data_IF_094211427008
#
_entry.id   IF_094211427008
#
_cell.length_a   1.000
_cell.length_b   1.000
_cell.length_c   1.000
_cell.angle_alpha   90.00
_cell.angle_beta   90.00
_cell.angle_gamma   90.00
#
_symmetry.space_group_name_H-M   'P 1'
#
loop_
_entity.id
_entity.type
_entity.pdbx_description
1 polymer ?
#
# COMPACT_ATOMS: atom_id res chain seq x y z
N UNK A 1 -11.64 17.75 -11.30
CA UNK A 1 -11.87 18.24 -10.06
C UNK A 1 -11.04 19.57 -9.61
N UNK A 2 -11.58 20.74 -9.42
CA UNK A 2 -11.17 21.86 -8.89
C UNK A 2 -10.87 21.31 -7.59
N UNK A 3 -9.68 22.10 -6.86
CA UNK A 3 -9.89 22.39 -5.08
C UNK A 3 -9.42 23.52 -5.16
N UNK A 4 -9.94 24.23 -4.39
CA UNK A 4 -9.84 25.83 -4.27
C UNK A 4 -9.46 25.95 -2.68
N UNK A 5 -8.83 26.63 -2.09
CA UNK A 5 -7.95 26.67 -0.08
C UNK A 5 -8.11 28.31 -0.24
N UNK A 6 -8.72 28.52 0.76
CA UNK A 6 -8.65 29.98 1.15
C UNK A 6 -7.87 29.49 2.78
N UNK A 7 -6.84 30.43 3.34
CA UNK A 7 -6.29 30.15 4.83
C UNK A 7 -7.37 30.18 5.99
N UNK A 8 -6.86 29.36 6.86
CA UNK A 8 -7.38 28.85 7.75
C UNK A 8 -6.67 29.52 9.01
N UNK A 9 -6.78 30.62 9.82
CA UNK A 9 -5.61 31.70 10.67
C UNK A 9 -5.38 30.21 11.75
N UNK A 10 -6.08 29.50 12.15
CA UNK A 10 -5.75 28.05 13.16
C UNK A 10 -6.71 26.80 12.87
N UNK A 11 -6.09 25.79 12.91
CA UNK A 11 -6.83 24.45 12.83
C UNK A 11 -6.86 23.58 13.72
N UNK A 12 -7.23 23.49 15.03
CA UNK A 12 -7.29 22.40 15.46
C UNK A 12 -8.36 21.65 15.60
N UNK A 13 -8.70 20.49 14.74
CA UNK A 13 -9.28 19.44 14.49
C UNK A 13 -9.06 18.08 14.45
N UNK A 14 -10.24 17.09 14.19
CA UNK A 14 -10.07 15.84 14.38
C UNK A 14 -10.74 15.24 13.08
N UNK A 15 -9.59 14.62 11.81
CA UNK A 15 -9.87 13.33 10.79
C UNK A 15 -11.21 12.60 11.98
N UNK A 16 -12.29 12.93 11.85
CA UNK A 16 -13.31 11.94 11.43
C UNK A 16 -13.05 10.22 11.50
N UNK A 17 -12.34 10.25 10.18
CA UNK A 17 -12.42 9.42 9.11
C UNK A 17 -11.07 9.08 8.64
N UNK A 18 -10.03 8.21 9.42
CA UNK A 18 -8.87 8.16 8.74
C UNK A 18 -9.11 6.54 8.11
N UNK A 19 -9.33 6.05 7.37
CA UNK A 19 -9.85 4.98 7.04
C UNK A 19 -8.37 3.57 7.44
N UNK A 20 -8.89 2.53 7.76
CA UNK A 20 -8.36 1.14 8.26
C UNK A 20 -7.47 0.74 7.22
N UNK A 21 -5.96 0.09 7.63
CA UNK A 21 -5.55 -0.17 6.45
C UNK A 21 -5.80 -1.16 5.65
N UNK A 22 -5.97 -1.10 4.43
CA UNK A 22 -6.46 -2.10 3.15
C UNK A 22 -5.40 -3.34 3.05
N UNK A 23 -3.95 -3.14 3.50
CA UNK A 23 -3.14 -4.22 3.38
C UNK A 23 -2.67 -4.91 4.85
N UNK A 24 -3.51 -4.73 5.52
CA UNK A 24 -3.73 -5.26 6.97
C UNK A 24 -4.86 -6.17 6.79
N UNK A 25 -5.90 -5.25 6.05
CA UNK A 25 -7.38 -5.86 6.36
C UNK A 25 -7.57 -6.97 5.12
N UNK A 26 -6.78 -6.88 4.02
CA UNK A 26 -6.39 -7.70 3.14
C UNK A 26 -6.34 -9.02 3.83
N UNK A 27 -4.81 -9.14 4.13
CA UNK A 27 -4.36 -10.32 5.22
C UNK A 27 -5.51 -11.21 5.98
N UNK A 28 -5.79 -9.96 6.51
CA UNK A 28 -6.70 -10.61 7.92
C UNK A 28 -7.77 -11.47 7.41
N UNK A 29 -8.69 -11.08 6.28
CA UNK A 29 -9.86 -11.59 5.65
C UNK A 29 -9.17 -12.79 4.88
N UNK A 30 -7.61 -13.22 4.43
CA UNK A 30 -7.19 -14.17 3.83
C UNK A 30 -7.21 -15.04 4.72
N UNK A 31 -6.34 -14.70 5.76
CA UNK A 31 -6.11 -15.61 7.06
C UNK A 31 -7.55 -16.05 7.70
N UNK A 32 -8.57 -15.55 7.94
CA UNK A 32 -9.53 -15.58 8.24
C UNK A 32 -10.48 -17.15 7.78
N UNK A 33 -10.25 -16.78 5.94
CA UNK A 33 -10.54 -17.93 5.11
C UNK A 33 -10.08 -19.15 5.33
N UNK A 34 -8.48 -18.99 5.21
CA UNK A 34 -7.86 -20.26 5.70
C UNK A 34 -8.12 -20.79 7.03
N UNK A 35 -8.23 -20.16 8.12
CA UNK A 35 -9.10 -20.65 8.98
C UNK A 35 -10.41 -21.34 9.17
N UNK A 36 -11.24 -20.45 8.33
CA UNK A 36 -12.22 -21.40 8.18
C UNK A 36 -12.47 -22.89 6.97
N UNK A 37 -11.09 -22.71 6.23
CA UNK A 37 -11.01 -24.00 5.48
C UNK A 37 -10.25 -24.70 6.37
N UNK A 38 -9.68 -24.76 7.46
CA UNK A 38 -8.61 -25.23 8.38
C UNK A 38 -10.28 -25.91 9.53
N UNK A 39 -11.42 -24.85 9.61
CA UNK A 39 -12.91 -25.86 10.03
C UNK A 39 -12.48 -24.98 11.67
N UNK A 40 -11.41 -23.83 11.50
CA UNK A 40 -11.55 -22.69 12.66
C UNK A 40 -12.41 -21.78 12.20
N UNK A 41 -13.50 -21.19 13.69
CA UNK A 41 -14.92 -20.57 13.20
C UNK A 41 -14.75 -19.50 13.70
N UNK A 42 -14.07 -18.89 14.73
CA UNK A 42 -13.61 -17.94 15.73
C UNK A 42 -12.65 -16.98 15.58
N UNK A 43 -12.53 -16.62 14.33
CA UNK A 43 -11.61 -15.69 13.82
C UNK A 43 -12.32 -14.35 13.49
N UNK A 44 -12.62 -13.18 14.56
CA UNK A 44 -13.32 -12.36 13.91
C UNK A 44 -12.24 -11.29 13.97
N UNK A 45 -12.58 -10.09 12.62
CA UNK A 45 -11.76 -9.07 12.25
C UNK A 45 -12.65 -7.71 12.32
N UNK A 46 -12.15 -6.41 12.86
CA UNK A 46 -12.65 -5.49 13.29
C UNK A 46 -12.14 -4.28 12.59
N UNK A 47 -12.71 -3.55 12.29
CA UNK A 47 -12.32 -1.96 11.76
C UNK A 47 -11.69 -2.35 10.41
N UNK A 48 -12.26 -3.40 9.43
CA UNK A 48 -11.95 -3.62 7.79
C UNK A 48 -11.97 -2.16 7.22
N UNK A 49 -11.23 -2.10 6.43
CA UNK A 49 -11.05 -1.13 5.14
C UNK A 49 -12.02 -1.31 4.37
N UNK A 50 -12.82 0.08 4.42
CA UNK A 50 -13.76 0.59 3.26
C UNK A 50 -13.20 0.57 2.13
N UNK A 51 -11.76 0.72 1.46
CA UNK A 51 -10.86 0.66 0.54
C UNK A 51 -12.14 -0.35 -0.71
N UNK A 52 -11.78 0.10 -2.00
CA UNK A 52 -12.70 -1.00 -3.10
C UNK A 52 -12.17 -2.28 -2.90
N UNK A 53 -10.23 -2.34 -3.20
CA UNK A 53 -10.07 -3.91 -3.13
C UNK A 53 -10.25 -4.95 -1.89
N UNK A 54 -10.97 -4.17 -0.71
CA UNK A 54 -10.99 -4.76 0.73
C UNK A 54 -12.55 -5.50 0.33
N UNK A 55 -13.20 -4.40 -0.23
CA UNK A 55 -14.44 -4.61 -0.29
C UNK A 55 -15.05 -5.90 -1.28
N UNK A 56 -13.80 -5.87 -2.70
CA UNK A 56 -13.88 -6.68 -3.65
C UNK A 56 -13.16 -8.20 -3.20
N UNK A 57 -12.46 -8.11 -2.57
CA UNK A 57 -11.81 -9.37 -2.12
C UNK A 57 -13.08 -10.14 -0.86
N UNK A 58 -13.26 -9.26 0.13
CA UNK A 58 -14.52 -9.71 1.12
C UNK A 58 -15.40 -10.27 0.20
N UNK A 59 -16.12 -9.74 -0.97
CA UNK A 59 -17.35 -10.13 -1.61
C UNK A 59 -16.49 -11.76 -2.45
N UNK A 60 -15.71 -11.54 -3.07
CA UNK A 60 -14.94 -12.70 -3.99
C UNK A 60 -15.04 -14.10 -2.51
N UNK A 61 -14.38 -13.57 -1.14
CA UNK A 61 -14.41 -15.15 -0.52
C UNK A 61 -15.86 -15.45 -0.22
N UNK A 62 -16.79 -14.27 0.56
CA UNK A 62 -17.72 -14.91 1.04
C UNK A 62 -18.94 -15.73 0.00
N UNK A 63 -18.28 -15.05 -1.28
CA UNK A 63 -19.42 -16.10 -2.63
C UNK A 63 -18.90 -16.64 -3.07
N UNK A 64 -17.56 -17.75 -2.47
CA UNK A 64 -16.47 -18.51 -3.32
C UNK A 64 -17.27 -19.73 -3.19
N UNK A 65 -18.30 -20.46 -2.95
CA UNK A 65 -19.02 -21.62 -2.81
C UNK A 65 -20.11 -20.97 -3.96
N UNK A 66 -20.67 -20.18 -4.73
CA UNK A 66 -21.36 -19.37 -5.30
C UNK A 66 -20.63 -19.54 -6.80
N UNK A 67 -19.56 -19.07 -6.83
CA UNK A 67 -18.72 -18.81 -8.23
C UNK A 67 -17.78 -19.73 -8.50
N UNK A 68 -17.89 -20.02 -9.87
CA UNK A 68 -16.50 -20.32 -10.93
C UNK A 68 -15.44 -19.56 -11.03
N UNK A 69 -15.83 -18.04 -11.66
CA UNK A 69 -15.23 -17.32 -11.94
C UNK A 69 -14.92 -15.89 -10.74
N UNK A 70 -14.04 -15.86 -10.56
CA UNK A 70 -13.58 -14.66 -9.49
C UNK A 70 -12.66 -14.02 -10.29
N UNK A 71 -13.55 -12.24 -10.22
CA UNK A 71 -12.82 -11.36 -11.05
C UNK A 71 -12.72 -10.19 -9.51
N UNK A 72 -11.06 -10.17 -9.73
CA UNK A 72 -10.37 -9.33 -8.64
C UNK A 72 -10.90 -7.67 -9.54
N UNK A 73 -11.38 -7.22 -10.45
CA UNK A 73 -10.96 -6.05 -11.20
C UNK A 73 -9.95 -5.42 -11.81
N UNK A 74 -9.04 -4.50 -11.14
CA UNK A 74 -8.23 -3.80 -11.24
C UNK A 74 -7.01 -4.06 -10.06
N UNK A 75 -7.67 -4.60 -8.90
CA UNK A 75 -7.15 -5.04 -7.64
C UNK A 75 -6.38 -5.88 -7.34
N UNK A 76 -4.67 -4.85 -7.63
CA UNK A 76 -3.26 -5.98 -7.64
C UNK A 76 -3.12 -6.42 -6.07
N UNK A 77 -3.61 -6.31 -5.05
CA UNK A 77 -3.54 -6.95 -3.97
C UNK A 77 -4.60 -8.47 -4.14
N UNK A 78 -5.61 -8.26 -4.47
CA UNK A 78 -6.73 -9.25 -4.57
C UNK A 78 -6.23 -10.08 -5.46
N UNK A 79 -5.83 -9.63 -6.44
CA UNK A 79 -5.58 -11.21 -7.48
C UNK A 79 -4.63 -12.05 -6.71
N UNK A 80 -3.69 -10.98 -6.36
CA UNK A 80 -1.61 -11.73 -6.06
C UNK A 80 -2.63 -13.06 -4.78
N UNK A 81 -3.51 -12.41 -3.89
CA UNK A 81 -3.81 -13.11 -2.53
C UNK A 81 -4.89 -14.24 -2.94
N UNK A 82 -5.58 -13.67 -3.81
CA UNK A 82 -6.79 -14.81 -4.84
C UNK A 82 -5.88 -15.98 -4.97
N UNK A 83 -5.18 -15.26 -6.03
CA UNK A 83 -4.35 -16.61 -6.58
C UNK A 83 -3.57 -18.12 -5.74
N UNK A 84 -3.07 -17.58 -4.30
CA UNK A 84 -2.40 -18.33 -3.27
C UNK A 84 -3.64 -18.77 -2.29
N UNK A 85 -5.11 -18.40 -2.20
CA UNK A 85 -6.25 -18.43 -1.58
C UNK A 85 -6.81 -20.20 -2.57
N UNK A 86 -7.00 -19.72 -3.83
CA UNK A 86 -7.85 -20.68 -4.16
C UNK A 86 -6.62 -21.86 -5.17
N UNK A 87 -5.60 -21.73 -4.96
CA UNK A 87 -4.45 -23.04 -5.18
C UNK A 87 -4.61 -23.88 -3.94
N UNK A 88 -5.20 -23.31 -2.69
CA UNK A 88 -5.08 -23.99 -1.45
C UNK A 88 -6.67 -24.58 -1.69
N UNK A 89 -7.51 -24.29 -1.93
CA UNK A 89 -9.12 -24.89 -2.01
C UNK A 89 -9.05 -25.89 -3.37
N UNK A 90 -8.38 -25.77 -4.30
CA UNK A 90 -8.57 -26.90 -4.97
C UNK A 90 -9.40 -27.05 -5.81
N UNK A 91 -10.40 -26.13 -5.89
CA UNK A 91 -12.09 -26.37 -6.68
C UNK A 91 -11.46 -25.81 -8.36
N UNK A 92 -12.00 -26.03 -9.03
CA UNK A 92 -11.65 -25.72 -10.99
C UNK A 92 -12.22 -24.63 -10.76
N UNK A 93 -11.42 -23.54 -10.79
CA UNK A 93 -11.93 -21.88 -10.89
C UNK A 93 -10.95 -21.06 -12.01
N UNK A 94 -11.29 -20.10 -12.14
CA UNK A 94 -10.75 -18.88 -13.09
C UNK A 94 -10.72 -17.93 -12.02
N UNK A 95 -9.47 -17.00 -12.23
CA UNK A 95 -9.73 -15.65 -12.13
C UNK A 95 -9.15 -14.90 -12.50
N UNK A 96 -9.46 -13.68 -13.03
CA UNK A 96 -9.20 -13.06 -13.66
C UNK A 96 -9.62 -11.72 -13.22
N UNK A 97 -9.50 -10.18 -13.89
CA UNK A 97 -9.69 -8.91 -13.46
C UNK A 97 -10.37 -8.00 -14.88
N UNK A 98 -10.06 -6.45 -14.70
CA UNK A 98 -9.35 -5.83 -16.17
C UNK A 98 -8.68 -5.99 -17.18
N UNK A 99 -8.87 -5.57 -18.37
CA UNK A 99 -7.74 -5.83 -19.26
C UNK A 99 -6.61 -5.17 -18.56
N UNK A 100 -6.68 -4.13 -18.03
CA UNK A 100 -5.32 -3.02 -17.31
C UNK A 100 -4.64 -4.49 -16.40
N UNK A 101 -5.59 -5.21 -15.10
CA UNK A 101 -5.46 -6.41 -14.83
C UNK A 101 -4.43 -7.30 -15.75
N UNK A 102 -4.86 -7.59 -16.51
CA UNK A 102 -4.57 -8.90 -17.60
C UNK A 102 -3.30 -8.21 -18.29
N UNK A 103 -2.26 -7.24 -18.10
CA UNK A 103 -1.33 -6.97 -18.06
C UNK A 103 -0.08 -6.78 -17.11
N UNK A 104 -0.94 -7.20 -15.81
CA UNK A 104 0.19 -7.28 -14.60
C UNK A 104 0.48 -8.39 -14.39
N UNK A 105 2.16 -8.33 -14.10
CA UNK A 105 3.10 -9.30 -14.07
C UNK A 105 2.45 -10.23 -12.98
N UNK A 106 2.16 -11.51 -13.01
CA UNK A 106 1.73 -12.81 -12.20
C UNK A 106 2.68 -13.63 -12.09
N UNK A 107 3.45 -14.08 -13.22
CA UNK A 107 4.27 -14.91 -13.11
C UNK A 107 4.95 -15.87 -12.12
N UNK A 108 5.73 -14.55 -11.46
CA UNK A 108 6.74 -15.04 -10.16
C UNK A 108 5.75 -15.96 -9.37
N UNK A 109 4.66 -15.63 -8.93
CA UNK A 109 4.16 -16.28 -7.64
C UNK A 109 2.93 -17.56 -8.52
N UNK A 110 2.62 -17.93 -9.71
CA UNK A 110 2.14 -18.68 -10.49
C UNK A 110 3.38 -19.47 -10.46
N UNK A 111 4.36 -19.55 -10.73
CA UNK A 111 5.39 -20.38 -11.12
C UNK A 111 5.77 -21.29 -9.46
N UNK A 112 6.29 -19.98 -8.95
CA UNK A 112 6.11 -20.73 -7.36
C UNK A 112 4.96 -21.94 -6.79
N UNK A 113 3.96 -21.47 -7.18
CA UNK A 113 2.99 -22.43 -6.52
C UNK A 113 2.95 -23.72 -7.75
N UNK A 114 3.04 -23.67 -8.57
CA UNK A 114 3.47 -24.84 -9.92
C UNK A 114 4.81 -25.63 -8.95
N UNK A 115 5.87 -25.18 -8.58
CA UNK A 115 6.72 -26.02 -8.19
C UNK A 115 6.26 -26.49 -6.90
N UNK A 116 5.24 -25.95 -5.96
CA UNK A 116 4.90 -26.33 -4.24
C UNK A 116 4.47 -27.69 -5.84
N UNK A 117 3.10 -27.48 -6.17
CA UNK A 117 2.72 -28.68 -7.10
C UNK A 117 1.05 -28.70 -7.31
N UNK A 118 0.56 -26.90 -7.06
CA UNK A 118 -1.06 -26.68 -7.77
C UNK A 118 -0.40 -26.90 -9.08
N UNK A 119 -1.97 -27.17 -9.88
CA UNK A 119 -2.17 -26.98 -11.29
C UNK A 119 -2.58 -25.91 -11.35
N UNK A 120 -1.60 -24.48 -12.50
CA UNK A 120 -2.34 -23.44 -12.83
C UNK A 120 -2.30 -23.58 -13.59
N UNK A 121 -3.25 -22.43 -14.94
CA UNK A 121 -2.99 -22.37 -16.41
C UNK A 121 -3.23 -20.78 -16.81
N UNK A 122 -2.76 -20.55 -17.36
CA UNK A 122 -2.40 -19.45 -18.45
C UNK A 122 -3.70 -19.33 -19.40
N UNK A 123 -4.76 -18.48 -19.61
CA UNK A 123 -5.79 -18.98 -20.21
C UNK A 123 -5.58 -18.21 -21.33
N UNK A 124 -4.94 -17.03 -21.82
CA UNK A 124 -4.57 -15.91 -22.85
C UNK A 124 -2.42 -15.98 -22.68
N UNK A 125 -2.02 -15.19 -21.83
CA UNK A 125 -1.00 -14.72 -22.15
C UNK A 125 -0.25 -15.49 -20.95
N UNK A 126 1.35 -16.01 -21.31
CA UNK A 126 1.61 -16.95 -20.24
C UNK A 126 2.57 -15.71 -19.05
N UNK A 127 2.31 -15.61 -17.88
CA UNK A 127 3.06 -14.57 -16.92
C UNK A 127 2.15 -13.72 -16.24
N UNK A 128 0.50 -13.51 -17.11
CA UNK A 128 -0.31 -12.43 -16.97
C UNK A 128 -1.60 -13.21 -16.84
N UNK A 129 -2.56 -12.68 -15.89
CA UNK A 129 -3.95 -13.05 -15.50
C UNK A 129 -4.37 -13.33 -17.26
N UNK A 130 -5.84 -13.53 -17.87
CA UNK A 130 -6.26 -14.44 -16.22
C UNK A 130 -5.37 -16.51 -15.88
N UNK A 131 -5.74 -16.26 -15.33
CA UNK A 131 -5.25 -17.96 -14.97
C UNK A 131 -6.50 -19.06 -14.50
N UNK A 132 -6.35 -20.14 -14.27
CA UNK A 132 -7.36 -21.31 -14.33
C UNK A 132 -6.63 -21.89 -13.06
N UNK A 133 -7.53 -22.54 -12.12
CA UNK A 133 -7.22 -23.82 -11.35
C UNK A 133 -7.49 -25.18 -11.31
N UNK A 134 -6.97 -25.94 -11.39
CA UNK A 134 -7.41 -27.74 -11.44
C UNK A 134 -7.09 -28.02 -10.09
N UNK A 135 -7.85 -29.17 -9.69
CA UNK A 135 -7.79 -30.42 -8.98
C UNK A 135 -6.80 -31.32 -9.08
N UNK A 136 -5.69 -31.23 -8.53
CA UNK A 136 -4.66 -32.02 -8.36
C UNK A 136 -4.11 -32.68 -6.94
N UNK A 137 -3.35 -33.55 -7.10
CA UNK A 137 -3.34 -34.49 -5.96
C UNK A 137 -1.48 -34.71 -6.26
N UNK A 138 -1.23 -34.41 -7.04
CA UNK A 138 0.74 -34.13 -7.23
C UNK A 138 1.56 -33.26 -5.88
N UNK A 139 2.39 -34.80 -4.55
CA UNK A 139 3.04 -33.85 -4.41
C UNK A 139 4.52 -33.29 -4.68
N UNK A 140 4.74 -32.15 -4.56
CA UNK A 140 6.02 -31.74 -4.88
C UNK A 140 6.75 -30.70 -3.77
N UNK A 141 8.12 -29.64 -4.24
CA UNK A 141 8.46 -29.33 -3.40
C UNK A 141 8.52 -28.44 -1.99
N UNK A 142 9.03 -28.39 -0.77
CA UNK A 142 8.61 -27.62 0.29
C UNK A 142 9.26 -26.13 0.07
N UNK A 143 10.31 -26.56 -0.63
CA UNK A 143 11.60 -25.80 -0.92
C UNK A 143 11.74 -24.60 -1.79
N UNK A 144 11.05 -23.49 -1.91
CA UNK A 144 11.13 -22.13 -3.15
C UNK A 144 12.17 -21.37 -3.34
N UNK A 145 12.14 -20.54 -4.24
CA UNK A 145 13.44 -19.55 -4.65
C UNK A 145 12.41 -19.02 -5.47
N UNK A 146 12.61 -17.57 -4.58
CA UNK A 146 11.60 -16.13 -4.55
C UNK A 146 13.02 -14.86 -4.89
N UNK A 147 12.49 -14.24 -5.89
CA UNK A 147 13.31 -13.00 -6.20
C UNK A 147 12.23 -11.61 -5.40
N UNK A 148 13.40 -11.03 -4.20
CA UNK A 148 13.06 -10.83 -3.20
C UNK A 148 12.97 -9.22 -4.10
N UNK A 149 13.10 -8.76 -4.68
CA UNK A 149 12.87 -7.02 -5.21
C UNK A 149 11.68 -6.70 -6.29
N UNK A 150 11.35 -8.01 -6.49
CA UNK A 150 9.82 -8.16 -7.58
C UNK A 150 8.65 -7.47 -6.87
N UNK A 151 7.81 -8.31 -5.88
CA UNK A 151 6.78 -7.97 -4.80
C UNK A 151 6.87 -8.67 -3.93
N UNK A 152 6.84 -7.61 -2.30
CA UNK A 152 6.34 -8.62 -1.27
C UNK A 152 5.06 -9.14 -1.56
N UNK A 153 3.96 -8.89 -2.10
CA UNK A 153 2.46 -9.13 -1.88
C UNK A 153 2.55 -10.73 -2.37
N UNK A 154 4.05 -11.13 -3.32
CA UNK A 154 3.90 -12.72 -3.93
C UNK A 154 4.12 -13.28 -2.85
N UNK A 155 5.26 -13.09 -1.86
CA UNK A 155 5.98 -13.64 -0.73
C UNK A 155 4.81 -13.65 -0.02
N UNK A 156 4.11 -12.39 0.13
CA UNK A 156 2.96 -12.69 1.18
C UNK A 156 1.64 -13.74 1.23
N UNK A 157 1.61 -13.85 -0.31
CA UNK A 157 0.35 -14.58 -0.32
C UNK A 157 1.14 -16.17 -0.27
N UNK A 158 2.25 -16.69 -0.41
CA UNK A 158 3.02 -17.92 0.03
C UNK A 158 3.09 -18.07 1.21
N UNK A 159 3.33 -16.71 1.75
CA UNK A 159 3.49 -17.34 3.60
C UNK A 159 2.40 -17.46 4.06
N UNK A 160 1.01 -17.02 3.95
CA UNK A 160 -0.21 -16.99 4.22
C UNK A 160 -0.71 -18.53 4.25
N UNK A 161 -0.40 -19.09 3.15
CA UNK A 161 -0.84 -20.30 2.82
C UNK A 161 0.29 -21.49 3.72
N UNK A 162 1.13 -21.23 3.76
CA UNK A 162 2.04 -21.96 3.84
C UNK A 162 2.15 -23.21 5.05
N UNK A 163 0.99 -22.79 6.18
CA UNK A 163 0.89 -23.65 7.46
C UNK A 163 -0.17 -24.42 7.06
N UNK A 164 -0.99 -24.51 5.54
CA UNK A 164 -1.93 -25.36 5.27
C UNK A 164 -1.52 -26.32 4.97
N UNK A 165 0.12 -26.09 3.95
CA UNK A 165 0.85 -27.36 3.22
C UNK A 165 1.13 -28.29 4.19
N UNK A 166 1.01 -29.52 3.44
CA UNK A 166 1.32 -31.09 5.12
C UNK A 166 2.58 -31.03 5.63
N UNK A 167 3.72 -30.06 4.47
CA UNK A 167 5.31 -30.27 5.09
C UNK A 167 5.63 -28.52 5.50
N UNK A 168 4.41 -27.83 5.23
CA UNK A 168 5.15 -26.61 5.51
C UNK A 168 5.74 -25.83 4.33
N UNK A 169 6.41 -24.84 4.60
CA UNK A 169 7.18 -23.53 3.60
C UNK A 169 8.20 -23.39 3.90
N UNK A 170 9.15 -23.20 3.04
CA UNK A 170 10.77 -22.87 2.89
C UNK A 170 10.84 -21.92 1.83
N UNK A 171 10.94 -20.54 1.98
CA UNK A 171 11.35 -19.40 1.26
C UNK A 171 12.73 -19.06 1.26
N UNK A 172 12.98 -18.82 0.12
CA UNK A 172 14.93 -18.32 -0.09
C UNK A 172 14.42 -17.07 -0.93
N UNK A 173 14.68 -16.08 -0.18
CA UNK A 173 14.58 -14.92 -1.09
C UNK A 173 15.78 -14.35 -1.73
N UNK A 174 15.97 -14.10 -3.09
CA UNK A 174 17.13 -14.41 -3.78
C UNK A 174 17.21 -12.44 -3.87
N UNK A 175 18.51 -12.10 -3.46
CA UNK A 175 18.58 -10.66 -3.74
C UNK A 175 18.51 -9.92 -2.36
N UNK A 176 18.25 -8.53 -2.39
CA UNK A 176 17.94 -7.65 -1.54
C UNK A 176 16.19 -7.54 -1.61
N UNK A 177 15.98 -7.87 -0.23
CA UNK A 177 14.43 -7.65 0.08
C UNK A 177 13.85 -6.11 0.09
N UNK A 178 13.52 -6.22 -1.19
CA UNK A 178 12.72 -4.88 -1.16
C UNK A 178 11.21 -4.67 -0.20
N UNK A 179 10.76 -3.21 0.29
CA UNK A 179 9.31 -3.32 0.90
C UNK A 179 9.10 -4.96 2.02
N UNK A 180 10.12 -4.78 3.04
CA UNK A 180 10.63 -6.18 4.16
C UNK A 180 9.39 -5.66 5.08
N UNK A 181 8.97 -4.30 5.26
CA UNK A 181 7.60 -3.98 6.01
C UNK A 181 6.21 -5.08 5.95
N UNK A 182 6.10 -4.82 4.27
CA UNK A 182 5.16 -5.73 4.31
C UNK A 182 5.06 -7.66 4.14
N UNK A 183 6.35 -8.00 4.32
CA UNK A 183 6.44 -9.39 4.67
C UNK A 183 6.34 -9.21 6.24
N UNK A 184 6.86 -8.69 6.76
CA UNK A 184 7.33 -8.70 8.62
C UNK A 184 5.27 -8.53 8.69
N UNK A 185 4.85 -7.52 8.19
CA UNK A 185 3.26 -7.39 8.97
C UNK A 185 2.43 -8.91 8.65
N UNK A 186 2.99 -9.33 7.45
CA UNK A 186 2.36 -10.85 7.20
C UNK A 186 3.07 -11.66 8.11
N UNK A 187 3.87 -12.05 8.57
CA UNK A 187 4.09 -12.60 9.68
C UNK A 187 3.83 -12.36 10.77
N UNK A 188 3.53 -11.04 11.25
CA UNK A 188 3.30 -11.03 12.43
C UNK A 188 1.92 -10.73 12.60
N UNK A 189 1.50 -11.06 11.70
CA UNK A 189 -0.52 -11.36 11.51
C UNK A 189 -0.82 -12.94 11.88
N UNK A 190 -0.25 -13.27 11.09
CA UNK A 190 0.40 -15.24 11.47
C UNK A 190 0.64 -15.29 12.66
N UNK A 191 1.36 -14.80 13.70
CA UNK A 191 1.73 -15.06 14.35
C UNK A 191 0.93 -14.45 15.85
N UNK A 192 -0.11 -13.14 15.54
CA UNK A 192 -0.77 -13.49 16.21
C UNK A 192 -2.03 -13.93 16.14
N UNK A 193 -2.59 -15.08 14.95
CA UNK A 193 -2.77 -15.93 14.61
C UNK A 193 -2.59 -17.55 15.01
N UNK A 194 -1.74 -17.01 15.68
CA UNK A 194 -1.11 -18.48 16.39
C UNK A 194 -0.12 -19.29 15.72
N UNK A 195 0.37 -18.89 14.31
CA UNK A 195 1.51 -19.19 13.81
C UNK A 195 2.63 -19.02 13.91
N UNK A 196 3.54 -19.74 14.37
CA UNK A 196 4.91 -19.31 14.44
C UNK A 196 6.05 -19.70 13.01
N UNK A 197 7.12 -18.83 13.04
CA UNK A 197 8.12 -18.85 11.54
C UNK A 197 9.09 -18.54 12.68
N UNK A 198 10.38 -18.94 11.54
CA UNK A 198 11.50 -18.28 11.84
C UNK A 198 12.09 -17.94 10.15
N UNK A 199 12.79 -16.85 10.88
CA UNK A 199 13.38 -15.86 9.25
C UNK A 199 15.13 -15.69 9.82
N UNK A 200 15.56 -16.52 8.97
CA UNK A 200 16.95 -16.70 9.27
C UNK A 200 17.62 -15.93 7.80
N UNK A 201 18.49 -14.65 7.89
CA UNK A 201 19.40 -14.20 6.86
C UNK A 201 17.79 -13.91 5.45
N UNK A 202 18.29 -14.46 4.63
CA UNK A 202 16.96 -14.46 3.58
C UNK A 202 16.35 -15.68 3.28
N UNK A 203 15.72 -16.74 4.59
CA UNK A 203 15.40 -17.47 4.52
C UNK A 203 14.17 -17.91 6.13
N UNK A 204 12.78 -17.26 5.07
CA UNK A 204 11.68 -17.85 5.72
C UNK A 204 11.15 -19.53 5.55
N UNK A 205 11.00 -19.54 6.98
CA UNK A 205 10.83 -20.99 7.19
C UNK A 205 9.25 -21.18 8.29
N UNK A 206 8.16 -21.61 7.38
CA UNK A 206 6.62 -21.92 8.48
C UNK A 206 6.54 -23.43 8.32
N UNK A 207 6.54 -24.19 9.62
CA UNK A 207 5.59 -25.62 9.62
C UNK A 207 4.26 -25.70 9.68
N UNK A 208 3.55 -26.66 9.35
CA UNK A 208 2.39 -27.43 9.27
C UNK A 208 1.86 -26.49 10.05
N UNK A 209 0.81 -25.90 10.23
CA UNK A 209 0.76 -25.44 11.56
C UNK A 209 -1.33 -25.12 11.51
N UNK A 210 -1.89 -24.50 12.23
CA UNK A 210 -3.79 -24.15 11.95
C UNK A 210 -3.88 -23.26 12.80
N UNK A 211 -4.27 -21.60 11.92
CA UNK A 211 -4.61 -20.70 12.32
C UNK A 211 -5.67 -20.45 13.41
N UNK A 212 -5.39 -20.33 15.02
CA UNK A 212 -6.24 -19.92 16.11
C UNK A 212 -6.90 -18.64 16.44
N UNK A 213 -8.09 -19.36 16.67
CA UNK A 213 -9.41 -17.88 17.08
C UNK A 213 -9.11 -16.73 17.75
N UNK A 214 -9.20 -15.81 17.34
CA UNK A 214 -8.59 -14.68 18.03
C UNK A 214 -9.81 -13.32 17.32
N UNK A 215 -9.51 -12.33 17.61
CA UNK A 215 -10.06 -11.28 17.52
C UNK A 215 -8.76 -10.19 17.06
N UNK A 216 -9.06 -9.59 16.14
CA UNK A 216 -7.96 -8.91 15.48
C UNK A 216 -8.45 -7.61 14.66
N UNK A 217 -7.99 -6.39 15.65
CA UNK A 217 -8.53 -5.13 15.03
C UNK A 217 -7.58 -4.34 14.15
N UNK A 218 -8.33 -3.67 12.52
CA UNK A 218 -6.91 -3.28 11.93
C UNK A 218 -6.97 -1.89 12.50
N UNK A 219 -5.71 -1.61 12.74
CA UNK A 219 -5.23 -0.31 12.23
C UNK A 219 -5.53 0.61 11.74
N UNK A 220 -5.46 2.01 12.32
CA UNK A 220 -5.68 3.14 10.44
C UNK A 220 -4.42 3.18 9.33
N UNK A 221 -4.48 3.19 8.10
CA UNK A 221 -3.62 3.52 7.13
C UNK A 221 -2.70 4.34 7.37
N UNK A 222 -1.26 4.03 7.74
CA UNK A 222 -0.38 5.05 8.01
C UNK A 222 -0.40 5.86 6.42
N UNK A 223 -0.26 4.98 4.70
CA UNK A 223 0.14 5.83 3.93
C UNK A 223 -0.96 7.22 3.58
N UNK A 224 -2.42 6.38 4.40
CA UNK A 224 -3.41 7.70 4.26
C UNK A 224 -3.23 8.60 5.04
N UNK A 225 -2.91 8.64 6.59
CA UNK A 225 -1.98 9.47 7.27
C UNK A 225 -0.62 10.68 6.74
N UNK A 226 -0.15 9.85 5.51
CA UNK A 226 0.96 10.63 5.14
C UNK A 226 0.54 11.99 4.22
N UNK A 227 -0.90 12.37 3.75
CA UNK A 227 -1.62 13.55 3.52
C UNK A 227 -1.55 14.61 4.46
N UNK A 228 -2.03 14.28 5.39
CA UNK A 228 -1.97 14.77 6.75
C UNK A 228 -1.00 15.06 7.37
N UNK A 229 0.04 14.64 7.37
CA UNK A 229 0.85 15.06 7.93
C UNK A 229 1.55 16.50 6.66
N UNK A 230 1.46 15.63 4.96
CA UNK A 230 1.90 17.17 4.45
C UNK A 230 1.26 18.18 4.48
N UNK A 231 -0.33 17.99 4.60
CA UNK A 231 -0.86 19.46 4.87
C UNK A 231 -0.47 20.10 6.29
N UNK A 232 -0.06 19.37 7.44
CA UNK A 232 0.42 20.41 8.51
C UNK A 232 1.33 21.38 8.53
N UNK A 233 2.20 20.82 7.54
CA UNK A 233 4.02 20.83 6.67
C UNK A 233 3.45 22.64 6.21
N UNK A 234 2.28 22.69 5.46
CA UNK A 234 2.02 23.57 4.57
C UNK A 234 1.03 24.50 5.54
N UNK A 235 0.52 24.21 6.63
CA UNK A 235 -0.30 24.98 7.12
C UNK A 235 -0.08 25.55 8.92
N UNK A 236 0.44 26.46 9.16
CA UNK A 236 0.55 27.13 10.56
C UNK A 236 -0.33 27.16 11.37
N UNK A 237 -0.04 27.26 12.72
CA UNK A 237 -1.42 26.70 13.64
C UNK A 237 -2.06 25.93 13.58
N UNK A 238 -1.49 24.61 12.98
CA UNK A 238 -2.22 23.41 12.59
C UNK A 238 -1.69 22.32 13.68
N UNK A 239 -2.98 22.26 14.25
CA UNK A 239 -2.73 20.75 15.01
C UNK A 239 -3.88 19.65 14.67
N UNK A 240 -3.80 18.47 14.44
CA UNK A 240 -4.84 17.34 13.85
C UNK A 240 -4.69 16.79 14.93
N UNK A 241 -5.78 15.80 14.72
CA UNK A 241 -5.97 14.42 15.53
C UNK A 241 -6.06 13.30 14.51
N UNK A 242 -5.56 12.33 14.42
CA UNK A 242 -5.48 11.46 13.55
C UNK A 242 -6.02 9.98 14.19
N UNK A 243 -6.86 9.34 14.20
CA UNK A 243 -7.36 7.99 15.13
C UNK A 243 -6.82 7.20 14.84
N UNK A 244 -7.10 6.09 15.45
CA UNK A 244 -6.44 4.51 15.33
C UNK A 244 -4.93 4.23 14.58
N UNK A 245 -3.99 5.25 15.15
CA UNK A 245 -2.82 5.14 14.32
C UNK A 245 -2.04 4.60 15.64
N UNK A 246 -0.78 3.54 15.81
CA UNK A 246 -0.20 3.73 17.30
C UNK A 246 1.15 3.29 16.87
N UNK A 247 2.07 3.78 18.03
CA UNK A 247 3.94 3.86 18.08
C UNK A 247 4.48 2.25 17.05
N UNK A 248 4.03 1.19 17.57
CA UNK A 248 4.54 0.14 17.81
C UNK A 248 3.59 -0.41 16.75
N UNK A 249 3.29 0.13 15.73
CA UNK A 249 2.37 -0.23 14.44
C UNK A 249 3.39 -1.09 13.49
N UNK A 250 3.03 -2.16 12.56
CA UNK A 250 4.25 -3.06 11.21
C UNK A 250 3.53 -2.37 10.35
N UNK A 251 3.07 -1.58 9.75
CA UNK A 251 2.88 -0.63 8.55
C UNK A 251 4.18 0.07 8.29
N UNK A 252 4.71 -0.17 7.05
CA UNK A 252 6.31 0.07 6.76
C UNK A 252 6.00 2.16 7.01
N UNK A 253 5.15 2.15 6.32
CA UNK A 253 4.62 3.74 6.05
C UNK A 253 4.52 4.46 7.55
N UNK A 254 4.59 3.97 8.78
CA UNK A 254 4.69 4.60 10.08
C UNK A 254 6.23 5.48 10.01
N UNK A 255 7.10 5.12 8.88
CA UNK A 255 8.29 5.52 8.96
C UNK A 255 7.87 7.06 8.66
N UNK A 256 6.89 8.03 7.91
CA UNK A 256 6.53 9.18 7.67
C UNK A 256 6.45 10.23 8.68
N UNK A 257 6.26 9.77 10.24
CA UNK A 257 6.45 10.42 11.58
C UNK A 257 7.78 10.86 11.86
N UNK A 258 9.20 10.07 11.56
CA UNK A 258 10.82 10.08 11.37
C UNK A 258 10.89 11.35 10.12
N UNK A 259 10.44 10.76 9.05
CA UNK A 259 10.24 12.16 7.85
C UNK A 259 9.69 13.32 8.31
N UNK A 260 8.80 13.15 8.49
CA UNK A 260 7.62 14.44 9.11
C UNK A 260 8.70 15.69 9.87
N UNK A 261 8.85 14.87 10.80
CA UNK A 261 9.67 15.37 12.13
C UNK A 261 10.95 16.27 11.11
N UNK A 262 11.47 15.44 9.97
CA UNK A 262 12.85 16.30 9.73
C UNK A 262 12.25 17.69 9.11
N UNK A 263 11.25 17.53 8.29
CA UNK A 263 10.13 18.47 7.85
C UNK A 263 9.08 19.36 8.47
N UNK A 264 9.63 19.49 10.01
CA UNK A 264 9.00 20.55 10.95
C UNK A 264 7.57 19.77 12.03
N UNK A 265 6.90 18.63 11.30
CA UNK A 265 6.09 18.23 12.14
C UNK A 265 6.09 17.39 13.54
N UNK A 266 5.82 17.68 14.29
CA UNK A 266 5.96 16.69 15.92
C UNK A 266 4.66 15.63 15.79
N UNK A 267 4.74 14.48 16.13
CA UNK A 267 3.60 13.94 16.58
C UNK A 267 3.29 13.29 18.30
N UNK A 268 2.83 13.26 18.52
CA UNK A 268 2.08 12.97 20.20
C UNK A 268 1.38 11.58 19.88
N UNK A 269 2.07 10.29 20.43
CA UNK A 269 1.09 9.43 20.41
C UNK A 269 0.26 9.10 21.88
N UNK A 270 -0.64 8.95 21.63
CA UNK A 270 -1.74 9.22 22.69
C UNK A 270 -2.75 7.57 22.41
N UNK A 271 -3.66 7.25 23.36
CA UNK A 271 -4.60 6.13 23.67
C UNK A 271 -5.00 5.44 22.46
N UNK A 272 -5.62 6.73 21.62
CA UNK A 272 -6.82 5.90 20.59
C UNK A 272 -6.36 6.79 19.00
N UNK A 273 -5.07 7.39 19.18
CA UNK A 273 -4.57 7.27 17.94
C UNK A 273 -3.45 8.39 17.78
N UNK A 274 -3.17 9.62 17.61
CA UNK A 274 -1.78 10.48 17.55
C UNK A 274 -2.56 11.93 17.44
N UNK A 275 -1.96 12.79 17.85
CA UNK A 275 -1.61 14.48 17.46
C UNK A 275 -0.46 14.45 16.63
N UNK A 276 -0.86 15.45 15.34
CA UNK A 276 0.17 15.92 14.59
C UNK A 276 0.24 17.28 14.33
N UNK A 277 1.21 18.01 14.64
CA UNK A 277 1.44 19.94 14.95
C UNK A 277 2.61 20.03 14.32
N UNK A 278 2.91 21.26 13.99
CA UNK A 278 3.88 22.05 13.34
C UNK A 278 4.76 22.39 14.81
N UNK A 279 6.19 21.95 14.59
CA UNK A 279 7.40 22.30 15.48
C UNK A 279 7.41 24.22 15.45
N UNK A 280 7.28 24.84 16.52
CA UNK A 280 7.58 25.89 16.76
C UNK A 280 9.06 26.57 16.02
N UNK A 281 9.37 27.71 15.34
CA UNK A 281 10.43 28.01 14.75
C UNK A 281 11.39 27.20 13.79
N UNK A 282 10.71 25.91 13.55
CA UNK A 282 11.09 24.99 12.82
C UNK A 282 11.97 25.67 11.33
N UNK A 283 13.33 25.12 11.77
CA UNK A 283 14.36 25.90 9.92
C UNK A 283 14.06 24.64 9.14
N UNK A 284 13.32 24.56 7.63
CA UNK A 284 13.55 23.24 7.02
C UNK A 284 15.17 23.23 6.41
N UNK A 285 14.89 22.29 6.39
CA UNK A 285 16.47 21.73 5.67
C UNK A 285 16.34 22.24 4.09
N UNK A 286 17.60 22.82 3.69
CA UNK A 286 17.87 22.66 2.03
C UNK A 286 17.98 21.53 0.95
N UNK A 287 18.56 20.74 2.12
CA UNK A 287 18.68 19.59 1.44
C UNK A 287 18.13 18.01 2.19
N UNK A 288 17.70 17.50 2.34
CA UNK A 288 17.23 15.83 3.04
C UNK A 288 17.11 14.77 1.35
N UNK A 289 17.88 13.65 2.54
CA UNK A 289 17.82 12.19 1.63
C UNK A 289 16.45 11.47 1.95
N UNK A 290 16.16 10.53 1.63
CA UNK A 290 15.24 9.66 1.87
C UNK A 290 15.22 8.16 1.15
N UNK A 291 15.52 7.44 1.98
CA UNK A 291 15.03 5.93 1.45
C UNK A 291 14.19 5.06 1.76
N UNK A 292 13.21 5.22 0.69
CA UNK A 292 11.86 4.38 0.50
C UNK A 292 11.83 3.23 0.36
N UNK A 293 12.83 2.32 0.50
CA UNK A 293 12.58 0.70 0.24
C UNK A 293 11.55 -0.23 0.91
N UNK A 294 11.86 0.59 2.53
CA UNK A 294 10.53 0.14 3.37
C UNK A 294 9.25 0.51 3.38
N UNK A 295 9.26 1.72 3.11
CA UNK A 295 7.80 2.52 2.92
C UNK A 295 7.68 3.21 1.42
N UNK A 296 8.10 2.68 0.51
CA UNK A 296 7.92 3.47 -0.99
C UNK A 296 6.36 3.82 -1.61
N UNK A 297 5.39 3.50 -0.56
CA UNK A 297 4.32 4.21 -0.83
C UNK A 297 3.85 5.69 -0.26
N UNK A 298 5.04 6.40 0.43
CA UNK A 298 5.50 7.78 0.78
C UNK A 298 5.89 8.73 -0.16
N UNK A 299 6.61 8.15 -1.21
CA UNK A 299 7.42 8.41 -1.89
C UNK A 299 6.86 9.68 -2.08
N UNK A 300 5.76 9.73 -3.37
CA UNK A 300 4.79 10.45 -4.00
C UNK A 300 4.38 12.08 -3.18
N UNK A 301 4.30 11.67 -1.61
CA UNK A 301 3.58 12.28 -0.37
C UNK A 301 5.09 13.33 -0.56
N UNK A 302 5.86 12.52 -0.22
CA UNK A 302 7.20 13.49 0.47
C UNK A 302 8.01 14.44 -0.81
N UNK A 303 7.87 14.00 -2.38
CA UNK A 303 8.20 14.33 -3.65
C UNK A 303 7.39 15.63 -3.96
N UNK A 304 6.19 15.55 -3.48
CA UNK A 304 5.19 16.72 -3.45
C UNK A 304 5.97 17.79 -2.46
N UNK A 305 5.63 17.46 -1.49
CA UNK A 305 6.05 18.16 -0.18
C UNK A 305 7.45 19.23 -0.38
N UNK A 306 8.50 18.34 -0.62
CA UNK A 306 10.06 18.65 -0.78
C UNK A 306 10.02 19.89 -2.26
N UNK A 307 9.07 19.43 -3.45
CA UNK A 307 9.41 20.71 -4.45
C UNK A 307 8.24 22.18 -3.92
N UNK A 308 6.98 21.89 -3.40
CA UNK A 308 6.41 22.54 -2.99
C UNK A 308 6.60 23.84 -1.67
N UNK A 309 8.20 23.21 -1.20
CA UNK A 309 8.50 23.60 0.15
C UNK A 309 10.06 24.28 -0.46
N UNK A 310 10.29 24.10 -1.55
CA UNK A 310 11.94 24.56 -2.05
C UNK A 310 12.93 23.73 -1.42
N UNK A 311 12.68 22.41 -1.16
CA UNK A 311 13.68 21.28 -0.50
C UNK A 311 14.56 20.61 -1.62
N UNK A 312 15.42 20.66 -2.18
CA UNK A 312 16.27 19.84 -2.89
C UNK A 312 16.51 18.49 -2.09
N UNK A 313 15.68 17.18 -2.91
CA UNK A 313 16.30 15.89 -2.11
C UNK A 313 16.55 14.82 -3.15
N UNK A 314 17.25 13.93 -2.23
CA UNK A 314 17.99 12.95 -2.95
C UNK A 314 17.00 11.53 -2.39
N UNK A 315 16.31 10.89 -3.55
CA UNK A 315 15.17 9.64 -3.25
C UNK A 315 16.08 8.01 -3.73
N UNK A 316 16.27 7.65 -3.21
CA UNK A 316 16.69 5.77 -3.09
C UNK A 316 15.23 5.13 -2.56
N UNK A 317 15.71 3.63 -3.19
CA UNK A 317 14.56 3.07 -2.43
C UNK A 317 13.21 2.48 -3.67
N UNK A 318 13.00 3.21 -4.59
CA UNK A 318 11.85 3.58 -5.53
C UNK A 318 11.59 2.67 -5.85
N UNK A 319 12.25 1.91 -6.42
CA UNK A 319 12.15 0.96 -7.83
C UNK A 319 11.12 0.08 -8.16
N UNK A 320 10.65 -0.01 -7.22
CA UNK A 320 9.53 -0.86 -6.98
C UNK A 320 7.91 -0.15 -7.77
N UNK A 321 7.92 1.25 -7.54
CA UNK A 321 6.86 2.59 -7.97
C UNK A 321 6.87 1.97 -9.65
N UNK A 322 8.14 1.82 -10.48
CA UNK A 322 7.93 1.37 -11.76
C UNK A 322 6.27 0.23 -12.17
N UNK A 323 6.23 -0.57 -11.04
CA UNK A 323 5.34 -2.16 -11.71
C UNK A 323 4.16 -1.61 -10.94
N UNK A 324 3.61 -0.39 -10.23
CA UNK A 324 2.24 -0.32 -9.13
C UNK A 324 1.13 -0.05 -10.33
N UNK A 325 0.16 0.72 -9.58
CA UNK A 325 -0.88 0.83 -10.65
C UNK A 325 -0.79 1.50 -12.19
N UNK A 326 0.52 2.77 -11.59
CA UNK A 326 0.81 3.03 -12.62
C UNK A 326 2.38 3.24 -12.67
N UNK A 327 3.02 3.71 -13.41
CA UNK A 327 4.59 3.78 -12.91
C UNK A 327 4.75 5.53 -12.33
N UNK A 328 4.77 5.45 -11.43
CA UNK A 328 4.76 6.13 -10.59
C UNK A 328 5.44 7.08 -10.67
N UNK A 329 7.26 6.85 -10.74
CA UNK A 329 7.98 7.65 -11.30
C UNK A 329 8.23 8.24 -12.52
N UNK A 330 7.62 7.43 -12.97
CA UNK A 330 7.42 8.57 -15.07
C UNK A 330 6.12 9.90 -14.66
N UNK A 331 4.95 9.09 -13.61
CA UNK A 331 3.65 10.33 -13.40
C UNK A 331 4.60 11.50 -12.49
N UNK A 332 5.22 10.85 -11.95
CA UNK A 332 6.14 11.79 -11.03
C UNK A 332 7.04 13.54 -11.97
N UNK A 333 7.52 12.28 -12.55
CA UNK A 333 8.49 13.44 -13.88
C UNK A 333 7.88 13.83 -14.66
N UNK A 334 6.24 13.31 -15.14
CA UNK A 334 5.72 14.35 -15.74
C UNK A 334 4.85 15.11 -14.97
N UNK A 335 4.38 15.18 -14.00
CA UNK A 335 3.57 15.75 -13.08
C UNK A 335 4.39 17.23 -11.93
N UNK A 336 5.58 16.90 -11.58
CA UNK A 336 6.04 17.49 -10.84
C UNK A 336 6.55 19.26 -11.63
N UNK A 337 6.89 19.11 -12.91
CA UNK A 337 7.26 20.38 -13.52
C UNK A 337 5.83 21.23 -13.60
N UNK A 338 4.78 21.26 -13.34
CA UNK A 338 3.32 21.73 -12.82
C UNK A 338 3.35 22.23 -12.13
N UNK A 339 4.12 21.82 -10.95
CA UNK A 339 4.51 22.31 -9.31
C UNK A 339 5.40 22.86 -9.24
N UNK A 340 6.60 23.14 -10.41
CA UNK A 340 7.59 24.17 -9.91
C UNK A 340 8.86 22.90 -9.35
N UNK A 341 8.56 21.85 -9.71
CA UNK A 341 9.93 20.98 -9.61
C UNK A 341 10.23 20.19 -10.84
N UNK A 342 11.33 19.17 -10.58
CA UNK A 342 11.90 18.37 -11.43
C UNK A 342 12.58 16.90 -10.64
N UNK A 343 11.98 15.45 -10.95
CA UNK A 343 12.58 14.81 -10.60
C UNK A 343 13.32 13.78 -11.48
N UNK A 344 15.18 13.74 -11.28
CA UNK A 344 15.83 12.89 -12.57
C UNK A 344 16.47 11.86 -11.82
N UNK A 345 16.65 10.84 -13.03
CA UNK A 345 17.64 9.80 -12.09
C UNK A 345 18.73 10.06 -12.87
N UNK A 346 19.62 10.19 -11.80
CA UNK A 346 21.33 11.11 -11.30
C UNK A 346 22.51 9.54 -11.74
N UNK A 347 22.00 8.66 -11.03
CA UNK A 347 22.37 7.25 -10.99
C UNK A 347 21.48 6.24 -10.64
N UNK A 348 21.62 4.74 -11.29
CA UNK A 348 20.50 3.98 -11.60
C UNK A 348 20.35 3.72 -10.26
N UNK A 349 18.70 3.90 -9.64
CA UNK A 349 18.12 3.90 -8.51
C UNK A 349 18.22 4.89 -7.92
N UNK A 350 18.87 5.87 -8.20
CA UNK A 350 19.29 6.97 -7.59
C UNK A 350 18.57 8.42 -7.98
N UNK A 351 17.29 8.76 -7.34
CA UNK A 351 16.50 10.14 -7.76
C UNK A 351 16.57 11.40 -7.30
N UNK A 352 17.22 12.44 -8.38
CA UNK A 352 16.99 13.85 -7.65
C UNK A 352 15.81 14.74 -7.62
N UNK A 353 15.54 15.36 -6.70
CA UNK A 353 14.07 16.52 -6.85
C UNK A 353 14.55 17.88 -6.91
N UNK A 354 14.68 18.61 -7.64
CA UNK A 354 15.11 19.75 -7.53
C UNK A 354 13.73 20.36 -7.68
N UNK A 355 14.03 22.20 -7.88
CA UNK A 355 13.47 23.24 -7.86
C UNK A 355 13.44 24.08 -9.01
N UNK A 356 12.21 24.35 -10.05
CA UNK A 356 12.64 25.02 -11.07
C UNK A 356 12.80 26.03 -11.00
N UNK A 357 13.83 27.51 -10.89
CA UNK A 357 14.38 28.54 -10.58
C UNK A 357 13.51 29.17 -11.58
N UNK A 358 12.67 30.50 -10.98
CA UNK A 358 12.22 31.53 -11.41
C UNK A 358 10.49 30.57 -11.74
N UNK A 359 9.72 29.34 -11.61
CA UNK A 359 8.94 29.01 -11.47
C UNK A 359 7.20 30.04 -11.47
N UNK A 360 6.79 30.34 -12.69
CA UNK A 360 5.76 31.15 -12.04
C UNK A 360 4.60 30.28 -12.40
N UNK A 361 3.85 30.22 -10.97
CA UNK A 361 2.30 29.13 -11.30
C UNK A 361 1.38 29.20 -12.33
N UNK A 362 1.36 28.51 -13.44
CA UNK A 362 0.04 28.77 -14.00
C UNK A 362 -1.40 27.36 -13.54
N UNK A 363 -1.87 28.01 -13.31
CA UNK A 363 -3.45 26.92 -13.04
C UNK A 363 -3.67 25.84 -14.22
N UNK A 364 -3.05 24.50 -13.45
CA UNK A 364 -2.84 23.41 -14.80
C UNK A 364 -3.11 22.61 -13.89
N UNK A 365 -3.74 21.22 -14.96
CA UNK A 365 -5.07 20.11 -14.64
C UNK A 365 -3.37 19.04 -14.34
N UNK A 366 -3.11 18.25 -13.29
CA UNK A 366 -2.52 17.33 -12.55
C UNK A 366 -3.57 16.23 -13.25
N UNK A 367 -2.79 15.49 -14.08
CA UNK A 367 -3.30 14.26 -14.19
C UNK A 367 -2.68 12.89 -13.23
N UNK A 368 -3.69 11.92 -12.95
CA UNK A 368 -3.95 11.19 -11.79
C UNK A 368 -3.37 9.70 -12.48
N UNK A 369 -3.62 9.34 -13.70
CA UNK A 369 -3.21 8.13 -14.42
C UNK A 369 -3.84 6.77 -13.76
N UNK A 370 -4.98 7.27 -12.91
CA UNK A 370 -5.97 6.11 -12.15
C UNK A 370 -5.69 5.84 -10.75
N UNK A 371 -4.68 6.60 -10.60
CA UNK A 371 -3.74 6.35 -9.31
C UNK A 371 -3.78 7.03 -8.16
N UNK A 372 -4.76 6.45 -6.82
CA UNK A 372 -5.17 6.96 -6.33
C UNK A 372 -3.61 7.68 -5.11
N UNK A 373 -3.01 7.85 -4.93
CA UNK A 373 -2.01 8.17 -4.47
C UNK A 373 -1.30 9.77 -5.05
N UNK A 374 -0.65 9.27 -6.60
CA UNK A 374 -0.85 10.51 -7.47
C UNK A 374 -2.06 11.50 -7.12
N UNK A 375 -2.82 11.10 -6.92
CA UNK A 375 -4.35 11.90 -6.49
C UNK A 375 -4.14 13.02 -5.13
N UNK A 376 -3.99 12.06 -4.52
CA UNK A 376 -3.53 12.57 -3.16
C UNK A 376 -2.55 13.00 -2.69
N UNK A 377 -1.45 12.70 -2.80
CA UNK A 377 -0.06 13.86 -2.97
C UNK A 377 -0.10 14.90 -4.04
N UNK A 378 -0.59 15.27 -4.69
CA UNK A 378 -0.95 16.57 -5.48
C UNK A 378 -1.90 17.26 -5.28
N UNK A 379 -2.72 16.61 -4.71
CA UNK A 379 -4.39 17.58 -4.00
C UNK A 379 -3.21 18.63 -3.20
N UNK A 380 -2.12 17.75 -1.99
CA UNK A 380 -1.74 19.11 -1.26
C UNK A 380 -1.69 20.23 -1.97
N UNK A 381 -0.74 20.50 -3.47
CA UNK A 381 -0.55 21.87 -3.96
C UNK A 381 -1.44 22.92 -3.77
N UNK A 382 -2.71 22.20 -3.50
CA UNK A 382 -4.09 23.55 -3.30
C UNK A 382 -3.23 24.77 -2.27
N UNK A 383 -2.44 23.98 -0.74
CA UNK A 383 -2.46 24.30 0.12
C UNK A 383 -0.90 25.91 -0.48
N UNK A 384 -0.67 25.15 -1.00
CA UNK A 384 0.95 26.54 -1.59
C UNK A 384 0.22 27.55 -2.88
N UNK A 385 -1.19 26.93 -4.09
CA UNK A 385 -1.19 27.85 -5.23
C UNK A 385 -2.28 28.32 -4.29
N UNK A 386 -3.30 27.64 -3.94
CA UNK A 386 -4.94 27.94 -3.28
C UNK A 386 -5.96 27.42 -4.57
N UNK A 387 -5.15 27.18 -5.81
CA UNK A 387 -6.20 27.05 -6.50
C UNK A 387 -5.14 25.76 -7.27
N UNK A 388 -5.87 24.23 -7.80
CA UNK A 388 -5.40 23.45 -8.28
C UNK A 388 -6.55 22.65 -9.33
N UNK A 389 -6.34 21.81 -10.37
CA UNK A 389 -7.19 20.57 -10.68
C UNK A 389 -6.80 19.62 -10.91
N UNK A 390 -7.40 18.66 -10.30
CA UNK A 390 -6.84 16.99 -10.37
C UNK A 390 -7.88 16.47 -11.19
N UNK A 391 -7.27 15.22 -12.47
CA UNK A 391 -7.59 14.30 -13.21
C UNK A 391 -8.18 13.46 -12.14
N UNK A 392 -9.65 13.22 -12.25
CA UNK A 392 -10.30 11.68 -11.68
C UNK A 392 -10.31 11.77 -10.58
N UNK A 393 -10.90 12.70 -9.59
CA UNK A 393 -11.05 12.57 -7.88
C UNK A 393 -11.53 11.25 -7.93
N UNK A 394 -11.71 10.41 -8.37
CA UNK A 394 -12.58 9.24 -7.60
C UNK A 394 -11.68 8.01 -7.67
N UNK A 395 -10.46 8.34 -8.45
CA UNK A 395 -9.28 7.36 -8.26
C UNK A 395 -9.22 6.91 -6.65
N UNK A 396 -9.47 8.14 -5.61
CA UNK A 396 -8.97 7.83 -4.26
C UNK A 396 -9.79 6.96 -3.64
N UNK A 397 -10.95 6.08 -3.75
CA UNK A 397 -11.98 5.24 -3.76
C UNK A 397 -11.09 3.94 -3.42
N UNK A 398 -10.03 3.58 -4.04
CA UNK A 398 -9.27 2.73 -3.94
C UNK A 398 -8.97 2.32 -2.53
N UNK A 399 -8.49 3.36 -2.28
CA UNK A 399 -7.65 3.56 -0.35
C UNK A 399 -8.36 4.16 0.27
N UNK A 400 -8.84 5.63 -0.54
CA UNK A 400 -9.21 6.50 0.95
C UNK A 400 -10.29 7.01 0.28
N UNK A 401 -11.63 6.60 0.53
CA UNK A 401 -12.83 6.91 -0.43
C UNK A 401 -13.20 8.31 0.33
N UNK A 402 -13.68 8.44 1.50
CA UNK A 402 -13.68 9.72 2.38
C UNK A 402 -13.03 10.70 2.23
N UNK A 403 -11.42 10.68 1.58
CA UNK A 403 -10.46 11.73 1.50
C UNK A 403 -11.07 13.18 0.95
N UNK A 404 -11.73 13.21 -0.46
CA UNK A 404 -11.81 14.60 -0.40
C UNK A 404 -13.19 15.08 0.61
N UNK A 405 -14.25 14.38 1.18
CA UNK A 405 -14.65 14.95 2.26
C UNK A 405 -14.12 15.09 4.02
N UNK A 406 -13.15 14.76 3.96
CA UNK A 406 -12.41 14.59 5.00
C UNK A 406 -11.38 15.68 4.57
N UNK A 407 -10.87 16.18 3.92
CA UNK A 407 -10.25 17.39 3.13
C UNK A 407 -11.25 18.62 3.05
N UNK A 408 -12.13 18.48 2.57
CA UNK A 408 -13.45 19.94 2.42
C UNK A 408 -13.71 20.40 3.86
N UNK A 409 -13.57 18.96 5.19
CA UNK A 409 -13.71 19.87 5.98
C UNK A 409 -12.47 21.12 6.72
N UNK A 410 -11.61 20.76 6.32
CA UNK A 410 -10.09 21.40 6.45
C UNK A 410 -10.65 23.03 5.17
N UNK A 411 -10.33 22.53 4.21
CA UNK A 411 -10.41 23.37 3.03
C UNK A 411 -11.66 24.18 2.77
N UNK A 412 -12.31 25.50 2.56
CA UNK A 412 -13.75 26.15 1.82
C UNK A 412 -13.79 25.37 0.54
N UNK A 413 -14.84 24.43 0.48
CA UNK A 413 -15.86 24.67 -0.78
C UNK A 413 -16.38 25.82 -1.30
N UNK A 414 -15.49 26.15 -3.06
CA UNK A 414 -16.21 26.75 -3.91
C UNK A 414 -16.80 25.99 -5.23
#
# INVERSE_FOLDING_TARGET
MLLAFTSKKNIDTRINYLPASKSESNRALIIQHLAQYQQQKNIAIQNLSTANDTKILKNLLENQNNITIFDAEDAGTVFRFMTAYLAITQKKTTLTGTTRMQERPIFPLVDALRQIGFDIKYTHQQGFPPIQFFENNTKKQTIIHIKANISSQFISALLMIAPLLESGLTIHLEGEVSSKPYILMTLSQMNFFGIDYSWEQNTIKIFPQIYQNNVYTVESDWSAASYWYALVIFQKNTRLFLPNLFQNSKQGDNQIVEMAALLGVKTEFVENGIFISQKEDFILPTNINFNFIDCPDLAQTIAVVCVLKGIKATFEGIESLKIKETDRIKALQNELPKIGGKMTEVKNGVFEIDNIENFDYVPTKILTYHDHRMCMAFAIAVFKFHTIEIENPDAVIKSYPEFWKDLSNIIDKK
#
